data_IF_693312095018
#
_entry.id   IF_693312095018
#
_cell.length_a   1.000
_cell.length_b   1.000
_cell.length_c   1.000
_cell.angle_alpha   90.00
_cell.angle_beta   90.00
_cell.angle_gamma   90.00
#
_symmetry.space_group_name_H-M   'P 1'
#
loop_
_entity.id
_entity.type
_entity.pdbx_description
1 polymer ?
#
# COMPACT_ATOMS: atom_id res chain seq x y z
N UNK A 1 -0.30 -3.00 18.44
CA UNK A 1 -0.10 -1.95 17.94
C UNK A 1 1.42 -1.40 17.36
N UNK A 2 1.75 -1.20 15.96
CA UNK A 2 3.06 -1.30 15.61
C UNK A 2 4.03 -0.10 16.54
N UNK A 3 3.82 -0.42 17.83
CA UNK A 3 5.08 0.35 18.34
C UNK A 3 4.88 -0.02 19.77
N UNK A 4 5.65 0.37 21.06
CA UNK A 4 5.72 0.30 22.20
C UNK A 4 4.42 0.77 23.02
N UNK A 5 3.76 -0.03 24.14
CA UNK A 5 2.57 0.37 24.51
C UNK A 5 3.18 1.49 25.97
N UNK A 6 4.62 1.29 26.33
CA UNK A 6 5.30 2.55 27.21
C UNK A 6 4.77 2.39 28.48
N UNK A 7 4.95 0.98 28.80
CA UNK A 7 5.28 0.65 30.15
C UNK A 7 3.65 0.14 30.86
N UNK A 8 2.67 -0.24 30.00
CA UNK A 8 1.52 -0.78 30.08
C UNK A 8 1.48 -2.77 30.18
N UNK A 9 2.30 -3.10 29.02
CA UNK A 9 2.54 -4.52 28.55
C UNK A 9 3.85 -5.32 29.39
N UNK A 10 4.20 -6.94 29.71
CA UNK A 10 5.20 -7.08 29.81
C UNK A 10 5.97 -7.62 28.91
N UNK A 11 5.52 -7.82 27.24
CA UNK A 11 6.20 -8.12 26.75
C UNK A 11 5.41 -7.94 25.20
N UNK A 12 6.24 -7.62 23.97
CA UNK A 12 5.72 -7.58 22.72
C UNK A 12 6.42 -8.68 22.01
N UNK A 13 5.03 -9.27 21.47
CA UNK A 13 5.32 -10.53 20.12
C UNK A 13 5.86 -9.66 18.96
N UNK A 14 7.23 -10.13 18.59
CA UNK A 14 7.63 -9.23 17.17
C UNK A 14 8.91 -10.30 16.34
N UNK A 15 9.21 -9.67 15.30
CA UNK A 15 10.54 -10.83 14.75
C UNK A 15 11.68 -9.51 14.24
N UNK A 16 12.84 -10.42 13.85
CA UNK A 16 14.49 -9.92 13.89
C UNK A 16 14.35 -8.64 13.11
N UNK A 17 13.20 -8.83 11.96
CA UNK A 17 13.70 -7.60 10.88
C UNK A 17 12.50 -6.49 11.51
N UNK A 18 11.75 -6.62 11.83
CA UNK A 18 10.50 -5.44 12.18
C UNK A 18 11.05 -4.90 13.96
N UNK A 19 11.58 -5.42 14.64
CA UNK A 19 12.40 -5.07 15.74
C UNK A 19 13.28 -5.02 15.99
N UNK A 20 14.71 -5.19 15.53
CA UNK A 20 16.00 -5.79 14.96
C UNK A 20 16.32 -5.50 16.50
N UNK A 21 17.37 -6.45 17.34
CA UNK A 21 17.78 -6.20 18.77
C UNK A 21 18.39 -5.38 19.16
N UNK A 22 19.11 -3.79 18.12
CA UNK A 22 19.31 -3.02 18.28
C UNK A 22 18.69 -2.04 19.09
N UNK A 23 17.17 -2.22 18.69
CA UNK A 23 16.39 -1.02 18.72
C UNK A 23 15.72 -1.30 19.79
N UNK A 24 15.91 -2.21 20.86
CA UNK A 24 15.21 -3.13 22.15
C UNK A 24 15.90 -1.99 23.09
N UNK A 25 16.25 -0.91 23.14
CA UNK A 25 16.19 0.04 24.00
C UNK A 25 14.90 1.27 23.96
N UNK A 26 14.54 1.12 22.25
CA UNK A 26 13.24 1.94 22.24
C UNK A 26 11.90 1.17 22.94
N UNK A 27 11.63 0.04 23.37
CA UNK A 27 10.87 -0.44 23.84
C UNK A 27 11.43 -0.88 25.60
N UNK A 28 9.88 -0.88 26.13
CA UNK A 28 9.60 -0.61 27.34
C UNK A 28 9.33 -2.08 27.60
N UNK A 29 8.71 -2.77 27.14
CA UNK A 29 8.76 -4.38 26.97
C UNK A 29 9.61 -5.37 26.58
N UNK A 30 9.55 -6.19 27.15
CA UNK A 30 10.45 -7.71 26.37
C UNK A 30 9.83 -8.39 25.32
N UNK A 31 11.67 -7.69 24.10
CA UNK A 31 10.82 -8.23 22.49
C UNK A 31 11.02 -10.14 23.15
N UNK A 32 9.93 -10.60 22.56
CA UNK A 32 9.56 -11.75 21.93
C UNK A 32 10.11 -12.46 20.43
N UNK A 33 10.56 -12.69 20.48
CA UNK A 33 10.98 -12.95 18.88
C UNK A 33 10.24 -14.41 17.84
N UNK A 34 9.55 -14.42 16.95
CA UNK A 34 9.49 -15.26 16.44
C UNK A 34 10.01 -15.43 15.26
N UNK A 35 10.53 -16.90 15.12
CA UNK A 35 11.64 -17.43 13.82
C UNK A 35 11.60 -16.85 12.39
N UNK A 36 10.10 -16.08 11.85
CA UNK A 36 10.70 -16.25 10.69
C UNK A 36 9.68 -14.39 10.53
N UNK A 37 8.24 -14.33 11.16
CA UNK A 37 7.72 -13.00 11.26
C UNK A 37 6.45 -13.29 12.02
N UNK A 38 6.43 -11.93 12.88
CA UNK A 38 4.86 -11.33 13.12
C UNK A 38 3.95 -11.61 12.89
N UNK A 39 3.77 -10.64 11.82
CA UNK A 39 3.41 -10.86 10.69
C UNK A 39 1.87 -11.61 10.10
N UNK A 40 1.26 -12.37 10.96
CA UNK A 40 0.50 -13.11 10.27
C UNK A 40 -0.63 -13.06 9.78
N UNK A 41 -1.25 -13.54 8.16
CA UNK A 41 -2.55 -13.34 7.69
C UNK A 41 -2.97 -14.98 7.16
N UNK A 42 -4.04 -15.08 6.92
CA UNK A 42 -4.87 -15.72 7.00
C UNK A 42 -4.99 -15.78 5.07
N UNK A 43 -4.56 -15.74 4.40
CA UNK A 43 -4.67 -15.39 2.61
C UNK A 43 -5.08 -16.70 2.10
N UNK A 44 -4.57 -17.82 2.18
CA UNK A 44 -5.14 -19.38 2.07
C UNK A 44 -6.41 -19.74 2.53
N UNK A 45 -7.18 -19.30 3.39
CA UNK A 45 -8.66 -19.29 3.56
C UNK A 45 -9.22 -18.53 2.90
N UNK A 46 -8.79 -16.78 3.20
CA UNK A 46 -9.75 -15.92 2.54
C UNK A 46 -10.03 -15.56 1.10
N UNK A 47 -8.25 -16.04 1.02
CA UNK A 47 -8.39 -15.48 -0.87
C UNK A 47 -7.73 -17.11 -1.37
N UNK A 48 -8.78 -18.17 -1.97
CA UNK A 48 -8.13 -18.99 -2.20
C UNK A 48 -7.93 -19.16 -3.97
N UNK A 49 -6.91 -19.49 -4.43
CA UNK A 49 -6.37 -19.25 -5.49
C UNK A 49 -7.01 -20.77 -6.78
N UNK A 50 -7.37 -20.14 -7.66
CA UNK A 50 -7.83 -19.38 -8.79
C UNK A 50 -9.01 -18.73 -8.07
N UNK A 51 -9.02 -17.36 -8.39
CA UNK A 51 -9.52 -16.34 -7.76
C UNK A 51 -11.00 -15.95 -8.30
N UNK A 52 -12.03 -16.43 -7.74
CA UNK A 52 -13.07 -16.24 -8.47
C UNK A 52 -13.63 -15.42 -9.66
N UNK A 53 -13.29 -14.07 -9.28
CA UNK A 53 -13.35 -13.62 -11.01
C UNK A 53 -12.17 -12.94 -11.30
N UNK A 54 -12.20 -12.52 -12.54
CA UNK A 54 -11.07 -11.91 -13.05
C UNK A 54 -11.54 -10.89 -13.18
N UNK A 55 -10.55 -9.38 -12.61
CA UNK A 55 -11.04 -8.27 -12.68
C UNK A 55 -10.62 -7.69 -13.88
N UNK A 56 -11.29 -6.54 -14.39
CA UNK A 56 -10.35 -6.38 -15.76
C UNK A 56 -10.02 -4.78 -15.34
N UNK A 57 -8.35 -4.42 -16.04
CA UNK A 57 -8.18 -3.09 -15.68
C UNK A 57 -8.95 -2.17 -16.08
N UNK A 58 -9.51 -2.15 -17.38
CA UNK A 58 -10.85 -1.14 -17.69
C UNK A 58 -11.80 -0.94 -16.61
N UNK A 59 -12.55 -1.33 -16.28
CA UNK A 59 -12.97 -2.11 -14.96
C UNK A 59 -12.53 -0.42 -13.87
N UNK A 60 -11.96 -0.36 -13.97
CA UNK A 60 -11.22 0.52 -13.37
C UNK A 60 -10.56 1.74 -13.65
N UNK A 61 -10.41 2.43 -14.96
CA UNK A 61 -9.76 3.16 -15.52
C UNK A 61 -8.54 3.10 -15.59
N UNK A 62 -8.08 2.07 -15.72
CA UNK A 62 -6.81 1.55 -16.42
C UNK A 62 -6.49 1.23 -17.73
N UNK A 63 -5.75 1.23 -18.20
CA UNK A 63 -4.92 0.54 -19.53
C UNK A 63 -4.09 -0.67 -19.16
N UNK A 64 -4.82 -1.92 -20.16
CA UNK A 64 -4.06 -2.79 -20.29
C UNK A 64 -2.53 -3.15 -20.78
N UNK A 65 -2.39 -1.71 -21.37
CA UNK A 65 -1.16 -1.25 -22.04
C UNK A 65 -0.31 -0.73 -21.26
N UNK A 66 -0.30 -0.44 -20.08
CA UNK A 66 -0.01 0.91 -19.21
C UNK A 66 1.06 -0.94 -18.23
N UNK A 67 2.27 -0.12 -17.56
CA UNK A 67 2.48 -1.04 -16.49
C UNK A 67 1.76 -0.30 -15.35
N UNK A 68 1.15 -0.79 -14.21
CA UNK A 68 0.13 -0.33 -13.07
C UNK A 68 0.95 -0.72 -12.03
N UNK A 69 1.14 0.82 -11.15
CA UNK A 69 2.13 0.63 -10.30
C UNK A 69 1.28 0.89 -9.04
N UNK A 70 0.81 0.23 -8.26
CA UNK A 70 -0.12 0.54 -7.40
C UNK A 70 0.28 0.44 -5.58
N UNK A 71 -0.35 1.70 -5.17
CA UNK A 71 -0.12 1.64 -3.41
C UNK A 71 -1.99 1.80 -3.42
N UNK A 72 -2.55 0.74 -2.21
CA UNK A 72 -3.64 0.91 -1.35
C UNK A 72 -3.74 1.05 -0.02
N UNK A 73 -2.66 1.90 0.55
CA UNK A 73 -2.76 2.53 1.51
C UNK A 73 -3.46 3.74 1.81
N UNK A 74 -3.49 4.12 2.62
CA UNK A 74 -4.41 5.31 3.33
C UNK A 74 -3.34 6.81 3.27
N UNK A 75 -3.81 7.47 2.01
CA UNK A 75 -3.05 8.48 1.70
C UNK A 75 -2.81 9.12 3.07
N UNK A 76 -3.13 9.31 3.90
CA UNK A 76 -2.11 10.20 5.09
C UNK A 76 -0.86 9.10 5.19
N UNK A 77 -0.63 8.11 4.74
CA UNK A 77 1.02 7.73 4.91
C UNK A 77 1.46 7.80 3.50
N UNK A 78 0.96 8.87 2.44
CA UNK A 78 1.24 9.39 1.38
C UNK A 78 2.19 10.47 1.45
N UNK A 79 3.85 10.55 1.93
CA UNK A 79 4.54 11.75 2.48
C UNK A 79 4.69 12.49 1.27
N UNK A 80 4.73 13.80 1.05
CA UNK A 80 5.25 14.25 -0.12
C UNK A 80 6.71 14.03 -1.05
N UNK A 81 8.33 13.66 0.26
CA UNK A 81 8.97 12.95 -0.92
C UNK A 81 8.59 11.57 -1.42
N UNK A 82 7.77 11.00 -0.60
CA UNK A 82 7.14 9.61 -1.43
C UNK A 82 6.65 9.88 -2.89
N UNK A 83 5.70 10.69 -2.48
CA UNK A 83 4.85 11.03 -4.07
C UNK A 83 5.94 11.47 -4.93
N UNK A 84 6.52 12.66 -4.66
CA UNK A 84 7.76 13.21 -6.04
C UNK A 84 8.50 11.61 -6.21
N UNK A 85 9.53 10.72 -5.82
CA UNK A 85 9.44 9.44 -6.16
C UNK A 85 8.85 9.07 -7.35
N UNK A 86 7.80 8.79 -6.91
CA UNK A 86 6.59 7.99 -7.61
C UNK A 86 6.37 8.87 -8.86
N UNK A 87 6.11 10.45 -8.80
CA UNK A 87 6.30 10.80 -9.55
C UNK A 87 6.64 10.90 -11.19
N UNK A 88 8.07 10.75 -10.24
CA UNK A 88 9.83 10.73 -11.15
C UNK A 88 9.02 9.43 -11.83
N UNK A 89 8.89 8.17 -11.30
CA UNK A 89 8.89 7.08 -11.81
C UNK A 89 8.16 7.25 -13.03
N UNK A 90 6.83 7.28 -12.81
CA UNK A 90 5.69 7.63 -13.99
C UNK A 90 6.24 8.22 -15.15
N UNK A 91 6.96 9.17 -14.90
CA UNK A 91 7.67 10.38 -16.10
C UNK A 91 8.63 9.86 -16.49
N UNK A 92 9.38 8.56 -16.04
CA UNK A 92 10.33 7.67 -16.64
C UNK A 92 10.37 6.69 -17.19
N UNK A 93 8.97 6.21 -17.09
CA UNK A 93 7.98 5.25 -17.85
C UNK A 93 6.60 5.48 -18.46
N UNK A 94 6.67 5.89 -19.55
CA UNK A 94 6.01 6.83 -20.49
C UNK A 94 4.84 5.83 -20.41
N UNK A 95 4.61 4.19 -20.65
CA UNK A 95 3.63 3.62 -20.58
C UNK A 95 3.42 3.08 -18.94
N UNK A 96 3.22 4.25 -18.35
CA UNK A 96 3.24 3.90 -16.90
C UNK A 96 1.74 4.48 -16.01
N UNK A 97 1.04 3.67 -15.00
CA UNK A 97 0.08 4.41 -14.33
C UNK A 97 0.42 4.29 -13.26
N UNK A 98 0.31 5.59 -12.22
CA UNK A 98 0.55 5.28 -10.60
C UNK A 98 -1.20 4.96 -10.33
N UNK A 99 -1.66 4.07 -9.49
CA UNK A 99 -3.03 3.80 -8.89
C UNK A 99 -3.01 3.72 -7.66
N UNK A 100 -3.31 4.73 -6.73
CA UNK A 100 -3.58 5.06 -5.01
C UNK A 100 -4.93 4.79 -4.96
N UNK A 101 -5.06 4.71 -4.02
CA UNK A 101 -6.48 3.96 -2.79
C UNK A 101 -7.16 6.13 -2.84
N UNK A 102 -8.38 5.97 -2.85
CA UNK A 102 -9.47 7.61 -2.95
C UNK A 102 -9.85 7.57 -1.81
N UNK A 103 -9.10 7.22 -0.25
CA UNK A 103 -9.18 7.64 1.17
C UNK A 103 -8.16 8.02 1.92
N UNK A 104 -8.26 9.13 2.85
CA UNK A 104 -9.52 9.37 3.43
C UNK A 104 -9.79 11.01 2.23
N UNK A 105 -11.08 11.36 2.04
CA UNK A 105 -11.31 12.28 1.17
C UNK A 105 -10.86 13.10 1.67
N UNK A 106 -10.59 14.30 2.51
CA UNK A 106 -9.77 15.20 2.74
C UNK A 106 -8.56 15.12 2.00
N UNK A 107 -7.63 14.21 1.53
CA UNK A 107 -6.40 14.04 1.18
C UNK A 107 -6.09 14.00 -0.02
N UNK A 108 -7.80 13.46 -1.17
CA UNK A 108 -8.15 13.46 -2.38
C UNK A 108 -7.61 14.70 -2.85
N UNK A 109 -8.05 15.98 -2.46
CA UNK A 109 -8.14 17.29 -2.90
C UNK A 109 -6.74 17.78 -3.23
N UNK A 110 -6.09 17.44 -1.73
CA UNK A 110 -4.37 17.75 -1.87
C UNK A 110 -3.93 16.98 -3.11
N UNK A 111 -4.25 15.64 -2.96
CA UNK A 111 -2.98 15.06 -4.12
C UNK A 111 -3.22 15.11 -5.37
N UNK A 112 -5.16 15.59 -5.78
CA UNK A 112 -4.87 16.02 -7.16
C UNK A 112 -4.55 17.13 -7.85
N UNK A 113 -4.21 18.12 -6.77
CA UNK A 113 -3.61 20.03 -6.47
C UNK A 113 -1.85 19.30 -6.89
N UNK A 114 -1.57 18.33 -6.03
CA UNK A 114 -0.28 18.12 -6.39
C UNK A 114 0.49 16.97 -7.53
N UNK A 115 -0.52 16.06 -8.07
CA UNK A 115 -0.76 15.86 -9.13
C UNK A 115 -0.57 16.55 -10.50
N UNK A 116 -1.55 17.82 -9.85
CA UNK A 116 -1.52 18.82 -11.68
C UNK A 116 0.07 19.33 -11.33
N UNK A 117 0.52 19.88 -10.19
CA UNK A 117 1.72 20.41 -10.45
C UNK A 117 2.55 19.55 -10.57
N UNK A 118 2.98 18.18 -10.87
CA UNK A 118 3.77 17.05 -11.22
C UNK A 118 3.57 16.50 -12.16
N UNK A 119 2.44 17.41 -13.20
CA UNK A 119 1.63 17.13 -14.49
C UNK A 119 1.80 16.03 -14.77
N UNK A 120 0.93 15.29 -13.92
CA UNK A 120 0.74 13.60 -14.28
C UNK A 120 -1.11 13.96 -14.24
N UNK A 121 -0.85 13.31 -15.48
CA UNK A 121 -2.46 14.11 -16.50
C UNK A 121 -2.57 12.55 -17.16
N UNK A 122 -4.07 12.36 -17.14
CA UNK A 122 -5.13 11.83 -17.99
C UNK A 122 -4.96 10.38 -17.21
N UNK A 123 -3.75 9.16 -17.87
CA UNK A 123 -4.30 7.99 -17.41
C UNK A 123 -2.65 7.54 -16.21
N UNK A 124 -2.13 8.74 -16.60
CA UNK A 124 -0.94 7.98 -15.67
C UNK A 124 -1.25 8.36 -14.15
N UNK A 125 -2.42 8.90 -13.53
CA UNK A 125 -2.76 9.06 -12.21
C UNK A 125 -4.09 8.15 -12.20
N UNK A 126 -4.57 6.85 -11.90
CA UNK A 126 -6.30 6.78 -11.03
C UNK A 126 -5.79 6.66 -10.21
N UNK A 127 -7.03 6.94 -9.07
CA UNK A 127 -8.21 7.16 -7.83
C UNK A 127 -9.21 6.41 -7.80
N UNK A 128 -8.91 4.80 -7.06
CA UNK A 128 -10.38 3.98 -6.53
C UNK A 128 -10.33 4.29 -5.77
N UNK A 129 -11.76 4.12 -5.30
CA UNK A 129 -12.57 4.36 -3.78
C UNK A 129 -12.28 2.66 -3.33
N UNK A 130 -12.65 2.98 -1.75
CA UNK A 130 -12.81 1.03 -0.71
C UNK A 130 -13.87 0.73 -1.42
N UNK A 131 -12.82 -0.67 -1.40
CA UNK A 131 -14.06 -1.70 -2.39
C UNK A 131 -14.27 -2.89 -0.96
N UNK A 132 -15.47 -3.59 -0.99
CA UNK A 132 -15.73 -4.52 -0.55
C UNK A 132 -14.67 -5.73 -0.32
N UNK A 133 -14.05 -6.27 0.67
CA UNK A 133 -12.99 -7.43 0.89
C UNK A 133 -12.54 -8.47 0.05
N UNK A 134 -14.12 -8.81 -0.59
CA UNK A 134 -13.94 -10.13 -1.79
C UNK A 134 -13.15 -8.91 -2.92
N UNK A 135 -14.02 -7.98 -3.47
CA UNK A 135 -13.11 -7.63 -4.34
C UNK A 135 -11.80 -6.61 -4.54
N UNK A 136 -11.65 -6.60 -3.41
CA UNK A 136 -10.63 -5.55 -2.74
C UNK A 136 -9.15 -6.30 -3.29
N UNK A 137 -9.14 -7.69 -3.20
CA UNK A 137 -7.68 -8.14 -3.45
C UNK A 137 -7.50 -8.68 -4.50
N UNK A 138 -9.24 -9.14 -5.63
CA UNK A 138 -8.85 -9.91 -6.72
C UNK A 138 -8.25 -8.36 -7.39
N UNK A 139 -8.70 -7.15 -7.62
CA UNK A 139 -8.48 -5.79 -8.14
C UNK A 139 -6.79 -5.69 -8.08
N UNK A 140 -6.40 -5.79 -6.72
CA UNK A 140 -4.87 -5.71 -7.05
C UNK A 140 -4.02 -6.36 -7.37
N UNK A 141 -4.41 -7.86 -7.99
CA UNK A 141 -4.00 -8.44 -8.57
C UNK A 141 -3.56 -7.72 -10.35
N UNK A 142 -4.41 -6.92 -10.84
CA UNK A 142 -4.37 -6.34 -11.88
C UNK A 142 -3.13 -5.25 -11.71
N UNK A 143 -2.73 -4.51 -10.67
CA UNK A 143 -1.65 -3.73 -10.77
C UNK A 143 0.01 -4.80 -10.73
N UNK A 144 0.72 -4.88 -11.49
CA UNK A 144 1.82 -5.00 -11.85
C UNK A 144 3.08 -5.22 -10.76
N UNK A 145 3.11 -3.61 -10.23
CA UNK A 145 4.07 -3.61 -9.37
C UNK A 145 3.33 -2.70 -8.10
N UNK A 146 3.72 -3.49 -6.55
CA UNK A 146 3.47 -2.72 -5.43
C UNK A 146 4.22 -1.58 -4.56
N UNK A 147 3.44 -0.23 -4.52
CA UNK A 147 4.83 0.55 -4.14
C UNK A 147 4.38 0.92 -2.76
#
# INVERSE_FOLDING_TARGET
YPATSGNVDDAIISDVWVTPPETKDLYTEKLVYLPHSYFVNDHKQLYPRPFKTTPQRKDHGLKDSNVVLGNFGQLYKVEPRLFDVWSNIVHRVDNSTLWLLKFPEEAVKRLKDQSKKKKLKGDKLVLSGLLPIDSHLDIKATADIGL
#
